data_IF_162457107286
#
_entry.id   IF_162457107286
#
_cell.length_a   1.000
_cell.length_b   1.000
_cell.length_c   1.000
_cell.angle_alpha   90.00
_cell.angle_beta   90.00
_cell.angle_gamma   90.00
#
_symmetry.space_group_name_H-M   'P 1'
#
loop_
_entity.id
_entity.type
_entity.pdbx_description
1 polymer ?
#
# COMPACT_ATOMS: atom_id res chain seq x y z
N UNK A 1 -65.41 -51.57 64.02
CA UNK A 1 -64.10 -52.16 64.19
C UNK A 1 -63.58 -51.86 62.76
N UNK A 2 -62.28 -50.94 62.75
CA UNK A 2 -61.80 -50.92 61.89
C UNK A 2 -62.78 -49.76 60.52
N UNK A 3 -62.17 -48.94 60.12
CA UNK A 3 -62.28 -48.62 58.93
C UNK A 3 -60.21 -47.80 58.69
N UNK A 4 -60.32 -47.61 57.38
CA UNK A 4 -58.32 -47.29 57.16
C UNK A 4 -58.71 -46.45 56.11
N UNK A 5 -57.94 -45.31 55.94
CA UNK A 5 -57.98 -44.50 54.90
C UNK A 5 -57.09 -43.38 54.92
N UNK A 6 -55.91 -43.42 54.22
CA UNK A 6 -54.66 -42.88 53.75
C UNK A 6 -55.08 -41.02 52.83
N UNK A 7 -54.07 -40.35 53.80
CA UNK A 7 -54.28 -39.13 52.93
C UNK A 7 -52.38 -39.25 51.82
N UNK A 8 -52.55 -37.98 51.45
CA UNK A 8 -51.40 -37.33 50.32
C UNK A 8 -50.92 -36.21 51.24
N UNK A 9 -49.56 -35.82 50.66
CA UNK A 9 -48.81 -34.91 51.33
C UNK A 9 -48.28 -34.35 49.82
N UNK A 10 -48.74 -33.26 49.28
CA UNK A 10 -48.02 -32.35 47.98
C UNK A 10 -46.78 -31.40 49.09
N UNK A 11 -45.70 -32.10 48.13
CA UNK A 11 -44.27 -30.93 48.59
C UNK A 11 -44.05 -30.10 47.73
N UNK A 12 -43.95 -29.01 47.82
CA UNK A 12 -43.50 -27.87 46.83
C UNK A 12 -41.89 -27.88 46.36
N UNK A 13 -40.95 -27.94 45.29
CA UNK A 13 -39.65 -27.88 45.25
C UNK A 13 -39.30 -26.86 44.47
N UNK A 14 -38.21 -25.91 44.84
CA UNK A 14 -38.35 -25.03 43.12
C UNK A 14 -36.84 -25.75 42.57
N UNK A 15 -37.03 -25.46 41.71
CA UNK A 15 -36.37 -25.81 40.34
C UNK A 15 -35.34 -24.42 40.21
N UNK A 16 -34.20 -25.02 40.55
CA UNK A 16 -32.87 -24.01 39.92
C UNK A 16 -32.30 -24.51 38.83
N UNK A 17 -33.11 -24.40 37.45
CA UNK A 17 -32.02 -24.29 36.53
C UNK A 17 -30.75 -24.30 36.37
N UNK A 18 -29.61 -24.99 35.93
CA UNK A 18 -28.40 -24.54 35.06
C UNK A 18 -28.12 -25.01 34.32
N UNK A 19 -28.01 -24.09 33.01
CA UNK A 19 -27.57 -24.39 31.70
C UNK A 19 -26.21 -25.06 31.56
N UNK A 20 -26.25 -26.11 31.59
CA UNK A 20 -24.90 -26.76 31.09
C UNK A 20 -24.28 -26.39 29.69
N UNK A 21 -23.44 -25.77 29.28
CA UNK A 21 -22.82 -26.34 28.13
C UNK A 21 -22.64 -27.75 27.33
N UNK A 22 -23.46 -28.00 26.84
CA UNK A 22 -23.01 -29.56 26.44
C UNK A 22 -22.10 -29.55 25.40
N UNK A 23 -20.76 -29.74 24.91
CA UNK A 23 -20.17 -30.07 23.99
C UNK A 23 -20.64 -30.47 22.91
N UNK A 24 -19.75 -30.57 21.87
CA UNK A 24 -20.76 -31.66 20.62
C UNK A 24 -20.44 -32.39 20.94
N UNK A 25 -21.25 -33.62 20.93
CA UNK A 25 -21.08 -34.96 20.55
C UNK A 25 -20.25 -35.57 19.30
N UNK A 26 -19.06 -36.32 19.33
CA UNK A 26 -18.58 -36.93 18.11
C UNK A 26 -19.44 -37.96 18.26
N UNK A 27 -19.73 -38.37 16.95
CA UNK A 27 -19.99 -39.64 15.88
C UNK A 27 -19.12 -40.25 15.42
N UNK A 28 -19.09 -41.40 15.83
CA UNK A 28 -18.10 -42.65 15.55
C UNK A 28 -19.03 -43.14 14.12
N UNK A 29 -18.30 -43.21 13.05
CA UNK A 29 -18.97 -44.07 11.84
C UNK A 29 -18.75 -44.13 10.95
N UNK A 30 -17.98 -45.43 10.36
CA UNK A 30 -16.42 -45.62 9.49
C UNK A 30 -17.03 -45.56 7.73
N UNK A 31 -15.97 -45.91 6.85
CA UNK A 31 -15.23 -45.11 6.67
C UNK A 31 -15.22 -45.28 4.72
N UNK A 32 -15.43 -43.97 4.42
CA UNK A 32 -15.64 -43.67 2.47
C UNK A 32 -14.29 -42.38 2.83
N UNK A 33 -13.39 -42.24 1.98
CA UNK A 33 -12.38 -41.79 1.66
C UNK A 33 -12.44 -40.67 0.97
N UNK A 34 -13.02 -39.73 1.20
CA UNK A 34 -13.04 -38.32 1.08
C UNK A 34 -12.69 -37.21 2.06
N UNK A 35 -11.43 -37.05 2.11
CA UNK A 35 -10.70 -35.94 2.65
C UNK A 35 -11.77 -34.79 3.18
N UNK A 36 -12.02 -34.81 4.63
CA UNK A 36 -12.03 -33.23 4.95
C UNK A 36 -11.98 -32.24 5.14
N UNK A 37 -11.56 -31.78 3.71
CA UNK A 37 -10.74 -30.30 2.87
C UNK A 37 -11.87 -29.72 2.39
N UNK A 38 -13.11 -29.97 2.54
CA UNK A 38 -14.49 -28.87 1.91
C UNK A 38 -14.99 -27.71 2.68
N UNK A 39 -14.73 -27.46 3.96
CA UNK A 39 -15.95 -26.60 4.38
C UNK A 39 -15.57 -24.90 5.03
N UNK A 40 -14.43 -24.86 4.17
CA UNK A 40 -14.49 -23.55 4.72
C UNK A 40 -13.88 -22.66 2.94
N UNK A 41 -14.15 -22.87 1.92
CA UNK A 41 -13.88 -22.59 0.49
C UNK A 41 -12.76 -22.23 -0.01
N UNK A 42 -11.48 -22.70 0.82
CA UNK A 42 -10.63 -22.59 0.60
C UNK A 42 -9.85 -22.64 -0.70
N UNK A 43 -10.22 -24.24 -0.92
CA UNK A 43 -9.67 -25.28 -1.78
C UNK A 43 -10.62 -25.47 -2.64
N UNK A 44 -11.76 -24.22 -3.12
CA UNK A 44 -13.03 -24.47 -3.94
C UNK A 44 -12.68 -23.15 -4.83
N UNK A 45 -11.72 -22.49 -4.88
CA UNK A 45 -10.69 -21.24 -5.71
C UNK A 45 -9.90 -22.11 -6.65
N UNK A 46 -9.30 -21.34 -7.60
CA UNK A 46 -8.08 -21.50 -8.55
C UNK A 46 -7.38 -20.51 -8.08
N UNK A 47 -7.94 -19.67 -7.05
CA UNK A 47 -7.01 -18.10 -6.98
C UNK A 47 -5.30 -18.87 -6.29
N UNK A 48 -4.20 -18.24 -6.42
CA UNK A 48 -3.27 -17.99 -5.74
C UNK A 48 -3.23 -18.13 -4.64
N UNK A 49 -2.13 -19.34 -4.24
CA UNK A 49 -2.30 -18.93 -2.63
C UNK A 49 -0.84 -18.05 -2.27
N UNK A 50 -1.02 -17.62 -1.27
CA UNK A 50 -0.28 -16.11 -0.69
C UNK A 50 0.36 -16.57 0.39
N UNK A 51 1.42 -16.06 1.49
CA UNK A 51 1.96 -16.15 2.38
C UNK A 51 2.31 -14.53 2.78
N UNK A 52 2.28 -14.74 4.28
CA UNK A 52 3.17 -13.08 4.52
C UNK A 52 4.56 -13.65 4.48
N UNK A 53 5.05 -11.88 3.86
CA UNK A 53 6.79 -12.10 4.02
C UNK A 53 7.59 -12.29 5.46
N UNK A 54 8.75 -12.34 5.52
CA UNK A 54 9.32 -12.70 7.00
C UNK A 54 9.00 -11.42 8.27
N UNK A 55 8.72 -10.22 7.81
CA UNK A 55 8.97 -9.04 8.23
C UNK A 55 7.22 -8.63 8.48
N UNK A 56 6.61 -9.44 7.43
CA UNK A 56 5.19 -9.43 8.19
C UNK A 56 4.70 -10.13 8.96
N UNK A 57 5.74 -11.64 8.72
CA UNK A 57 5.20 -12.88 10.31
C UNK A 57 5.71 -12.00 11.57
N UNK A 58 6.96 -11.74 11.53
CA UNK A 58 7.15 -10.47 12.85
C UNK A 58 6.52 -9.90 13.45
N UNK A 59 5.93 -9.46 12.63
CA UNK A 59 4.99 -8.01 13.04
C UNK A 59 3.12 -8.17 12.23
N UNK A 60 2.48 -9.54 12.72
CA UNK A 60 1.66 -9.73 11.82
C UNK A 60 0.54 -8.78 12.32
N UNK A 61 0.35 -8.11 13.74
CA UNK A 61 -0.89 -7.69 13.95
C UNK A 61 -0.71 -6.10 13.51
N UNK A 62 -0.15 -5.56 12.43
CA UNK A 62 0.15 -4.76 11.90
C UNK A 62 -0.48 -4.75 11.09
N UNK A 63 -0.87 -6.19 10.19
CA UNK A 63 -1.40 -5.75 8.73
C UNK A 63 -2.87 -7.40 8.82
N UNK A 64 -2.86 -7.80 9.78
CA UNK A 64 -3.83 -8.88 10.40
C UNK A 64 -4.31 -8.92 11.44
N UNK A 65 -5.54 -9.13 11.34
CA UNK A 65 -6.70 -8.36 12.62
C UNK A 65 -7.72 -9.61 12.49
N UNK A 66 -8.03 -10.24 13.78
CA UNK A 66 -8.97 -10.99 13.99
C UNK A 66 -10.56 -10.58 13.73
N UNK A 67 -10.64 -9.39 13.94
CA UNK A 67 -11.63 -8.69 13.73
C UNK A 67 -12.04 -7.93 12.49
N UNK A 68 -12.85 -7.51 11.62
CA UNK A 68 -12.89 -5.99 10.89
C UNK A 68 -13.20 -5.02 11.65
N UNK A 69 -12.78 -3.77 11.34
CA UNK A 69 -13.24 -2.57 12.02
C UNK A 69 -13.14 -2.73 13.70
N UNK A 70 -12.26 -2.82 14.19
CA UNK A 70 -12.25 -2.89 15.56
C UNK A 70 -11.51 -1.94 15.85
N UNK A 71 -11.87 -0.73 17.08
CA UNK A 71 -11.04 0.23 17.70
C UNK A 71 -10.16 -0.67 18.30
N UNK A 72 -10.57 -2.09 18.92
CA UNK A 72 -9.29 -2.52 19.59
C UNK A 72 -9.46 -4.51 19.13
N UNK A 73 -8.34 -5.06 18.86
CA UNK A 73 -8.35 -6.29 18.19
C UNK A 73 -7.88 -7.07 19.57
N UNK A 74 -9.09 -7.90 19.90
CA UNK A 74 -9.33 -8.67 21.36
C UNK A 74 -8.06 -9.83 21.39
N UNK A 75 -7.59 -10.15 20.22
CA UNK A 75 -6.16 -11.28 20.01
C UNK A 75 -5.01 -10.85 19.88
N UNK A 76 -4.62 -9.49 19.86
CA UNK A 76 -3.41 -8.77 19.73
C UNK A 76 -2.37 -9.47 21.04
N UNK A 77 -3.10 -9.81 21.93
CA UNK A 77 -2.30 -10.18 23.18
C UNK A 77 -2.28 -11.68 23.13
N UNK A 78 -3.14 -12.30 22.36
CA UNK A 78 -2.68 -13.88 22.27
C UNK A 78 -1.81 -13.96 20.47
N UNK A 79 -0.63 -14.20 20.95
CA UNK A 79 0.43 -14.52 19.85
C UNK A 79 -0.55 -15.79 19.78
N UNK A 80 -0.77 -16.69 19.81
CA UNK A 80 -1.00 -17.88 19.45
C UNK A 80 -2.59 -18.30 17.94
N UNK A 81 -3.15 -17.02 18.61
CA UNK A 81 -4.42 -16.89 17.51
C UNK A 81 -3.78 -16.50 16.32
N UNK A 82 -2.79 -15.73 15.79
CA UNK A 82 -2.09 -15.18 14.65
C UNK A 82 -1.12 -16.57 13.70
N UNK A 83 -0.80 -17.74 14.55
CA UNK A 83 0.10 -18.73 14.37
C UNK A 83 -0.23 -19.58 12.97
N UNK A 84 -1.80 -19.22 12.62
CA UNK A 84 -2.42 -20.21 11.75
C UNK A 84 -1.74 -19.25 9.93
N UNK A 85 -1.97 -17.78 10.40
CA UNK A 85 -1.87 -16.98 8.96
C UNK A 85 -0.03 -16.66 9.04
N UNK A 86 0.66 -16.92 10.32
CA UNK A 86 2.19 -16.76 10.16
C UNK A 86 2.54 -17.81 9.92
N UNK A 87 2.15 -19.50 10.07
CA UNK A 87 2.55 -20.82 9.61
C UNK A 87 1.90 -21.24 8.00
N UNK A 88 1.03 -21.07 7.93
CA UNK A 88 -0.19 -21.24 6.59
C UNK A 88 0.01 -19.96 5.36
N UNK A 89 0.10 -21.05 4.30
CA UNK A 89 -1.05 -20.15 3.38
C UNK A 89 -1.78 -19.64 3.33
N UNK A 90 -2.31 -18.66 2.83
CA UNK A 90 -3.79 -17.95 2.80
C UNK A 90 -4.63 -17.80 1.60
N UNK A 91 -5.89 -17.71 1.49
CA UNK A 91 -6.22 -16.71 0.04
C UNK A 91 -7.00 -15.80 0.35
N UNK A 92 -7.07 -14.91 -0.68
CA UNK A 92 -8.04 -13.27 -0.45
C UNK A 92 -9.58 -13.72 -0.70
N UNK A 93 -10.66 -13.27 -0.46
CA UNK A 93 -11.95 -13.06 -0.12
C UNK A 93 -12.19 -12.15 -1.06
N UNK A 94 -13.39 -11.96 -1.94
CA UNK A 94 -13.78 -10.92 -1.86
C UNK A 94 -14.82 -10.23 -1.03
N UNK A 95 -14.94 -10.52 -0.18
CA UNK A 95 -15.53 -9.98 1.55
C UNK A 95 -14.47 -8.92 2.06
N UNK A 96 -15.11 -7.88 1.73
CA UNK A 96 -14.59 -6.53 2.61
C UNK A 96 -15.13 -5.61 3.15
N UNK A 97 -14.47 -5.07 4.20
CA UNK A 97 -14.95 -4.47 4.92
C UNK A 97 -13.99 -2.91 4.85
N UNK A 98 -14.79 -1.72 4.78
CA UNK A 98 -14.26 -0.16 4.99
C UNK A 98 -13.94 0.12 6.20
N UNK A 99 -13.05 0.52 6.58
CA UNK A 99 -12.07 0.47 8.30
C UNK A 99 -13.19 1.69 8.81
N UNK A 100 -12.46 2.29 10.07
CA UNK A 100 -13.28 3.00 10.58
C UNK A 100 -12.17 4.50 10.22
N UNK A 101 -12.90 6.00 9.91
CA UNK A 101 -12.03 6.49 9.25
C UNK A 101 -11.92 6.92 7.39
N UNK A 102 -12.59 5.41 7.00
CA UNK A 102 -12.45 5.65 5.35
C UNK A 102 -12.31 6.71 4.61
N UNK A 103 -13.59 7.49 5.12
CA UNK A 103 -13.85 8.68 4.31
C UNK A 103 -13.42 10.07 4.83
N UNK A 104 -12.95 9.75 5.64
CA UNK A 104 -11.10 10.88 6.36
C UNK A 104 -10.09 10.60 5.91
N UNK A 105 -9.63 9.67 5.50
CA UNK A 105 -8.30 9.48 5.62
C UNK A 105 -8.04 8.30 4.69
N UNK A 106 -8.92 7.90 3.79
CA UNK A 106 -8.30 7.62 2.48
C UNK A 106 -7.76 8.72 0.99
N UNK A 107 -6.63 8.08 0.64
CA UNK A 107 -5.96 9.07 -0.55
C UNK A 107 -5.66 8.07 -1.55
N UNK A 108 -5.24 8.89 -3.00
CA UNK A 108 -4.87 8.17 -3.75
C UNK A 108 -3.28 7.92 -3.88
N UNK A 109 -3.10 6.62 -4.05
CA UNK A 109 -1.25 6.01 -4.34
C UNK A 109 -1.48 5.95 -6.21
N UNK A 110 -0.05 6.55 -6.36
CA UNK A 110 -0.31 6.21 -7.65
C UNK A 110 1.08 5.17 -7.86
N UNK A 111 0.80 4.12 -8.14
CA UNK A 111 1.95 2.92 -8.68
C UNK A 111 2.01 2.35 -9.98
N UNK A 112 3.07 2.16 -10.31
CA UNK A 112 3.26 1.38 -11.79
C UNK A 112 3.14 -0.39 -11.22
N UNK A 113 2.34 -0.81 -11.97
CA UNK A 113 2.20 -2.24 -12.68
C UNK A 113 2.35 -2.56 -13.75
N UNK A 114 3.39 -3.20 -14.36
CA UNK A 114 3.71 -4.03 -15.86
C UNK A 114 4.02 -2.83 -16.42
N UNK A 115 4.32 -1.52 -16.48
CA UNK A 115 4.77 -0.15 -17.06
C UNK A 115 3.72 0.41 -17.10
N UNK A 116 2.54 -0.22 -16.59
CA UNK A 116 1.68 1.13 -16.59
C UNK A 116 1.00 1.80 -15.12
N UNK A 117 0.77 3.12 -14.98
CA UNK A 117 0.32 3.66 -13.71
C UNK A 117 -0.58 2.98 -13.81
N UNK A 118 -1.66 3.05 -12.18
CA UNK A 118 -2.39 2.71 -11.73
C UNK A 118 -2.99 3.88 -10.71
N UNK A 119 -3.97 4.22 -10.26
CA UNK A 119 -4.82 4.90 -8.70
C UNK A 119 -4.75 4.13 -8.21
N UNK A 120 -4.43 3.48 -7.30
CA UNK A 120 -4.97 2.68 -6.26
C UNK A 120 -5.58 4.14 -5.12
N UNK A 121 -6.44 3.36 -5.27
CA UNK A 121 -7.69 4.11 -3.53
C UNK A 121 -8.26 3.16 -2.70
N UNK A 122 -7.37 2.81 -1.94
CA UNK A 122 -7.76 1.58 -0.87
C UNK A 122 -7.61 2.09 0.69
N UNK A 123 -8.81 1.55 1.71
CA UNK A 123 -8.19 2.03 3.44
C UNK A 123 -9.60 1.16 3.38
N UNK A 124 -9.40 -0.10 3.29
CA UNK A 124 -10.26 -1.24 3.27
C UNK A 124 -9.91 -2.43 3.85
N UNK A 125 -10.83 -3.36 4.67
CA UNK A 125 -9.96 -5.12 5.50
C UNK A 125 -10.63 -5.91 4.27
N UNK A 126 -9.96 -6.96 3.76
CA UNK A 126 -10.58 -8.30 2.72
C UNK A 126 -10.19 -9.22 3.98
N UNK A 127 -11.17 -10.02 4.06
CA UNK A 127 -10.99 -11.14 4.75
C UNK A 127 -10.13 -12.32 3.85
N UNK A 128 -9.30 -13.07 4.79
CA UNK A 128 -8.48 -13.77 4.03
C UNK A 128 -8.86 -15.11 4.90
N UNK A 129 -8.54 -16.41 4.09
CA UNK A 129 -8.97 -17.90 4.30
C UNK A 129 -7.48 -17.93 4.66
N UNK A 130 -6.75 -18.92 5.45
CA UNK A 130 -5.89 -20.36 5.85
C UNK A 130 -6.25 -21.39 5.22
N UNK A 131 -5.09 -22.11 4.48
CA UNK A 131 -5.17 -23.32 4.43
C UNK A 131 -5.63 -24.67 5.56
N UNK A 132 -5.72 -23.85 6.82
CA UNK A 132 -6.32 -24.25 7.80
C UNK A 132 -7.78 -24.40 8.19
N UNK A 133 -8.45 -23.30 7.50
CA UNK A 133 -9.76 -22.89 7.28
C UNK A 133 -10.03 -21.76 8.53
N UNK A 134 -8.73 -21.33 9.46
CA UNK A 134 -9.18 -20.10 9.82
C UNK A 134 -9.28 -18.74 9.39
N UNK A 135 -9.93 -18.23 9.97
CA UNK A 135 -10.33 -16.70 8.87
C UNK A 135 -10.22 -15.42 9.86
N UNK A 136 -9.31 -14.70 9.02
CA UNK A 136 -8.38 -13.63 9.11
C UNK A 136 -8.92 -11.77 8.58
N UNK A 137 -8.92 -10.62 9.05
CA UNK A 137 -8.78 -9.60 8.35
C UNK A 137 -7.40 -9.12 7.88
N UNK A 138 -6.79 -8.83 6.75
CA UNK A 138 -5.52 -7.89 5.94
C UNK A 138 -6.44 -6.71 5.98
N UNK A 139 -5.02 -5.83 5.98
CA UNK A 139 -5.10 -4.44 6.06
C UNK A 139 -4.65 -3.82 4.42
N UNK A 140 -5.46 -3.22 4.00
CA UNK A 140 -5.49 -2.58 2.29
C UNK A 140 -5.28 -1.17 3.45
N UNK A 141 -4.29 -0.57 3.60
CA UNK A 141 -3.59 0.78 3.82
C UNK A 141 -3.70 1.53 2.86
N UNK A 142 -3.52 2.89 2.95
CA UNK A 142 -3.12 4.20 1.73
C UNK A 142 -2.54 3.73 0.44
N UNK A 143 -1.56 2.92 0.99
CA UNK A 143 -0.26 2.93 0.19
C UNK A 143 -0.29 1.50 -0.16
N UNK A 144 -0.47 1.17 -1.45
CA UNK A 144 -0.06 0.19 -1.96
C UNK A 144 1.41 -0.54 -2.01
N UNK A 145 1.98 0.01 -1.89
CA UNK A 145 3.23 -0.22 -1.55
C UNK A 145 3.62 -1.21 -0.31
N UNK A 146 3.37 -0.69 0.73
CA UNK A 146 3.10 -1.21 1.70
C UNK A 146 2.59 -2.42 1.77
N UNK A 147 0.90 -2.32 1.02
CA UNK A 147 0.35 -3.31 1.08
C UNK A 147 0.43 -4.81 0.48
N UNK A 148 1.88 -4.41 -0.57
CA UNK A 148 2.37 -5.55 -1.31
C UNK A 148 3.63 -5.81 -0.70
N UNK A 149 4.45 -5.58 0.08
CA UNK A 149 5.77 -5.78 1.04
C UNK A 149 5.39 -6.62 2.43
N UNK A 150 4.14 -6.72 2.19
CA UNK A 150 4.08 -7.54 3.49
C UNK A 150 3.69 -8.91 2.92
N UNK A 151 2.94 -9.57 1.54
CA UNK A 151 2.38 -10.47 0.75
C UNK A 151 3.48 -10.97 -0.40
N UNK A 152 3.51 -12.02 -0.40
CA UNK A 152 4.29 -12.64 -1.43
C UNK A 152 3.48 -14.39 -2.14
N UNK A 153 3.81 -14.63 -3.26
CA UNK A 153 3.12 -16.06 -3.65
C UNK A 153 3.60 -16.98 -2.69
N UNK A 154 2.74 -17.80 -2.47
CA UNK A 154 3.61 -19.32 -1.85
C UNK A 154 4.15 -20.15 -2.99
N UNK A 155 4.02 -20.09 -4.22
CA UNK A 155 4.89 -20.85 -4.90
C UNK A 155 6.02 -19.76 -5.15
N UNK A 156 6.52 -18.99 -4.83
CA UNK A 156 7.63 -18.28 -5.14
C UNK A 156 7.81 -17.45 -6.05
N UNK A 157 6.53 -17.51 -7.12
CA UNK A 157 6.56 -16.58 -8.43
C UNK A 157 6.60 -14.82 -8.09
N UNK A 158 7.11 -14.42 -8.90
CA UNK A 158 6.75 -12.70 -8.84
C UNK A 158 4.84 -12.54 -8.85
N UNK A 159 5.14 -11.49 -8.22
CA UNK A 159 3.14 -11.11 -8.46
C UNK A 159 2.88 -10.49 -9.94
N UNK A 160 1.84 -11.29 -10.37
CA UNK A 160 1.35 -11.07 -11.60
C UNK A 160 0.07 -9.46 -11.12
N UNK A 161 -0.16 -9.22 -12.63
CA UNK A 161 -1.61 -7.97 -12.81
C UNK A 161 -2.45 -8.60 -12.09
N UNK A 162 -3.13 -9.77 -12.26
CA UNK A 162 -4.13 -10.77 -11.53
C UNK A 162 -4.43 -10.35 -10.07
N UNK A 163 -2.33 -10.84 -9.41
CA UNK A 163 -1.80 -11.05 -7.91
C UNK A 163 -2.73 -9.57 -7.47
N UNK A 164 -2.10 -8.62 -7.94
CA UNK A 164 -2.24 -7.19 -7.88
C UNK A 164 -4.15 -6.88 -7.11
N UNK A 165 -4.66 -7.15 -7.83
CA UNK A 165 -6.41 -7.26 -7.98
C UNK A 165 -6.59 -7.59 -7.08
N UNK A 166 -6.19 -9.24 -6.81
CA UNK A 166 -6.44 -10.15 -5.57
C UNK A 166 -6.22 -9.43 -4.14
N UNK A 167 -5.09 -8.73 -4.08
CA UNK A 167 -4.33 -8.17 -2.55
C UNK A 167 -4.95 -6.76 -2.40
N UNK A 168 -4.79 -5.52 -3.63
CA UNK A 168 -5.15 -4.66 -3.52
C UNK A 168 -6.81 -4.24 -3.66
N UNK A 169 -7.53 -5.15 -4.32
CA UNK A 169 -8.94 -5.02 -4.67
C UNK A 169 -8.83 -4.72 -5.82
N UNK A 170 -9.62 -5.42 -7.01
CA UNK A 170 -9.89 -4.77 -8.10
C UNK A 170 -10.70 -3.30 -8.38
N UNK A 171 -11.51 -3.22 -7.27
CA UNK A 171 -12.73 -1.78 -7.52
C UNK A 171 -11.84 -0.66 -6.80
N UNK A 172 -10.32 -1.36 -6.36
CA UNK A 172 -9.79 0.14 -5.86
C UNK A 172 -8.43 0.22 -6.87
N UNK A 173 -8.20 -0.68 -7.75
CA UNK A 173 -7.47 0.37 -8.67
C UNK A 173 -8.04 0.24 -10.17
N UNK A 174 -7.92 1.73 -10.51
CA UNK A 174 -8.12 2.17 -11.74
C UNK A 174 -6.62 2.45 -12.65
N UNK A 175 -6.78 2.40 -13.83
CA UNK A 175 -5.60 2.98 -14.31
C UNK A 175 -5.61 4.57 -14.52
N UNK A 176 -4.47 5.27 -14.67
CA UNK A 176 -4.14 5.99 -13.99
C UNK A 176 -3.86 7.03 -15.42
N UNK A 177 -4.76 8.26 -15.79
CA UNK A 177 -4.90 9.31 -16.85
C UNK A 177 -3.82 10.18 -16.29
N UNK A 178 -2.78 10.01 -17.23
CA UNK A 178 -2.03 11.20 -16.77
C UNK A 178 -2.35 12.65 -17.26
N UNK A 179 -2.76 13.62 -16.41
CA UNK A 179 -3.27 14.90 -16.38
C UNK A 179 -2.00 15.58 -17.25
N UNK A 180 -2.61 16.65 -18.71
CA UNK A 180 -1.52 17.42 -18.86
C UNK A 180 -0.91 18.02 -17.81
N UNK A 181 0.54 18.41 -18.18
CA UNK A 181 1.08 19.46 -17.86
C UNK A 181 0.85 20.42 -17.34
N UNK A 182 0.86 21.45 -16.21
CA UNK A 182 0.56 23.03 -16.17
C UNK A 182 0.92 23.68 -16.87
N UNK A 183 0.51 24.75 -17.98
CA UNK A 183 1.17 25.97 -18.70
C UNK A 183 1.12 26.85 -17.94
N UNK A 184 1.88 28.00 -17.90
CA UNK A 184 1.15 29.42 -16.79
C UNK A 184 2.18 29.83 -17.77
N UNK A 185 1.53 31.35 -18.88
CA UNK A 185 2.46 32.29 -19.46
C UNK A 185 2.38 33.57 -18.85
N UNK A 186 3.48 33.95 -18.66
CA UNK A 186 3.55 35.38 -17.78
C UNK A 186 4.45 36.25 -18.95
N UNK A 187 3.25 37.25 -19.16
CA UNK A 187 3.78 38.30 -20.73
C UNK A 187 4.49 39.30 -19.95
N UNK A 188 4.49 39.57 -18.41
CA UNK A 188 5.34 40.82 -17.94
C UNK A 188 6.87 40.12 -17.91
N UNK A 189 7.08 38.69 -17.73
CA UNK A 189 8.27 38.31 -17.60
C UNK A 189 8.75 38.05 -18.80
N UNK A 190 7.82 38.07 -20.11
CA UNK A 190 7.97 37.17 -21.33
C UNK A 190 8.36 35.49 -21.03
N UNK A 191 7.88 34.78 -20.36
CA UNK A 191 7.81 33.01 -19.62
C UNK A 191 6.95 32.80 -19.79
N UNK A 192 6.94 31.32 -20.08
CA UNK A 192 6.09 30.17 -20.27
C UNK A 192 6.54 29.64 -18.90
N UNK A 193 6.21 29.43 -18.05
CA UNK A 193 6.28 28.21 -17.73
C UNK A 193 5.84 27.13 -17.61
N UNK A 194 6.62 26.08 -17.52
CA UNK A 194 5.77 24.08 -17.54
C UNK A 194 5.85 23.71 -15.98
N UNK A 195 4.91 23.00 -15.73
CA UNK A 195 4.61 22.24 -14.19
C UNK A 195 4.05 20.95 -14.29
N UNK A 196 4.94 19.83 -13.98
CA UNK A 196 4.18 18.94 -14.10
C UNK A 196 3.47 18.15 -12.36
N UNK A 197 3.02 17.11 -12.79
CA UNK A 197 2.14 17.09 -11.90
C UNK A 197 3.66 16.30 -10.55
N UNK A 198 3.28 17.00 -9.35
CA UNK A 198 3.94 17.11 -8.14
C UNK A 198 3.20 15.83 -7.41
N UNK A 199 4.27 14.71 -7.25
CA UNK A 199 4.13 13.39 -6.63
C UNK A 199 5.21 12.46 -6.80
N UNK A 200 5.12 11.47 -5.37
CA UNK A 200 6.48 10.91 -4.64
C UNK A 200 8.11 12.06 -4.36
N UNK A 201 6.97 13.47 -4.13
CA UNK A 201 7.56 14.77 -3.74
C UNK A 201 8.60 14.96 -4.82
N UNK A 202 8.46 14.85 -5.87
CA UNK A 202 9.25 15.14 -7.52
C UNK A 202 8.10 15.57 -8.40
N UNK A 203 9.16 16.52 -9.32
CA UNK A 203 7.86 17.46 -10.37
C UNK A 203 8.76 17.81 -11.57
N UNK A 204 8.19 17.92 -12.97
CA UNK A 204 9.60 18.14 -14.10
C UNK A 204 8.96 19.60 -13.47
N UNK A 205 9.54 20.32 -14.11
CA UNK A 205 9.17 21.99 -14.46
C UNK A 205 10.50 22.29 -15.44
N UNK A 206 9.92 22.97 -17.12
CA UNK A 206 10.63 23.62 -17.63
C UNK A 206 10.19 24.97 -17.66
N UNK A 207 10.92 25.68 -18.57
CA UNK A 207 10.96 27.50 -18.84
C UNK A 207 11.03 27.63 -20.23
N UNK A 208 10.54 28.88 -20.89
CA UNK A 208 10.31 29.04 -22.25
C UNK A 208 10.32 30.58 -21.91
N UNK A 209 10.09 31.30 -23.46
CA UNK A 209 10.10 32.43 -23.77
C UNK A 209 8.47 32.69 -24.76
N UNK A 210 8.32 33.33 -23.77
CA UNK A 210 6.66 33.84 -24.90
C UNK A 210 6.94 34.42 -26.10
N UNK A 211 7.94 35.04 -26.69
CA UNK A 211 8.50 35.86 -27.37
C UNK A 211 8.97 35.11 -28.78
N UNK A 212 9.10 33.62 -28.24
CA UNK A 212 9.75 33.05 -29.15
C UNK A 212 8.86 31.45 -29.21
N UNK A 213 7.92 31.43 -28.39
CA UNK A 213 7.58 29.87 -28.70
C UNK A 213 8.06 29.13 -28.42
N UNK A 214 9.34 29.20 -27.58
CA UNK A 214 10.58 28.08 -27.48
C UNK A 214 11.04 27.90 -26.34
N UNK A 215 11.27 26.92 -25.52
CA UNK A 215 11.94 26.40 -24.41
C UNK A 215 13.49 27.36 -24.66
N UNK A 216 13.85 27.74 -23.14
CA UNK A 216 15.02 28.53 -22.82
C UNK A 216 15.88 28.01 -23.06
N UNK A 217 16.19 26.94 -22.54
CA UNK A 217 17.09 25.88 -22.53
C UNK A 217 16.73 24.27 -23.19
N UNK A 218 17.30 23.65 -23.81
CA UNK A 218 17.29 21.82 -24.05
C UNK A 218 16.99 20.81 -22.90
N UNK A 219 17.29 21.26 -21.61
CA UNK A 219 17.16 20.95 -20.42
C UNK A 219 15.08 21.22 -19.57
N UNK A 220 15.39 19.98 -19.11
CA UNK A 220 14.12 20.13 -18.30
C UNK A 220 14.54 20.29 -16.65
N UNK A 221 13.87 20.62 -15.78
CA UNK A 221 14.35 20.89 -13.95
C UNK A 221 13.51 19.41 -13.40
N UNK A 222 14.18 18.33 -13.07
CA UNK A 222 13.43 17.79 -11.83
C UNK A 222 13.52 18.09 -10.77
N UNK A 223 12.57 19.16 -10.14
CA UNK A 223 12.38 19.75 -8.27
C UNK A 223 11.84 17.85 -7.76
N UNK A 224 12.62 18.01 -6.68
CA UNK A 224 12.80 16.66 -5.56
C UNK A 224 12.50 17.61 -4.18
N UNK A 225 12.15 17.16 -3.40
CA UNK A 225 12.31 17.53 -1.85
C UNK A 225 12.86 15.95 -1.22
N UNK A 226 14.13 16.16 -1.00
CA UNK A 226 14.88 14.99 -0.46
C UNK A 226 14.92 14.84 1.02
N UNK A 227 14.62 13.74 1.60
CA UNK A 227 14.03 13.73 2.94
C UNK A 227 15.14 12.10 3.68
N UNK A 228 15.87 13.13 4.80
CA UNK A 228 16.49 13.22 5.72
C UNK A 228 16.28 13.04 7.30
N UNK A 229 16.44 11.56 7.76
CA UNK A 229 16.51 11.61 9.15
C UNK A 229 17.96 11.84 10.10
N UNK A 230 17.76 12.88 10.96
CA UNK A 230 18.72 13.71 11.64
C UNK A 230 19.57 14.71 11.41
N UNK A 231 20.49 14.20 10.06
CA UNK A 231 21.47 15.43 9.82
C UNK A 231 21.32 15.52 8.57
N UNK A 232 21.88 17.27 8.41
CA UNK A 232 21.50 17.84 6.92
C UNK A 232 22.18 17.00 5.97
N UNK A 233 22.09 16.31 4.39
CA UNK A 233 22.44 15.73 3.94
C UNK A 233 23.88 16.79 2.89
N UNK A 234 22.83 17.85 3.20
CA UNK A 234 23.57 18.84 1.87
C UNK A 234 24.32 18.71 0.72
N UNK A 235 23.12 18.43 -0.02
CA UNK A 235 23.46 17.55 -1.21
C UNK A 235 23.64 18.52 -1.97
N UNK A 236 24.79 18.10 -2.80
CA UNK A 236 25.56 19.03 -3.97
C UNK A 236 25.94 18.32 -5.44
N UNK A 237 25.83 16.92 -5.43
CA UNK A 237 26.06 16.65 -6.81
C UNK A 237 24.87 15.75 -7.19
N UNK A 238 24.71 15.18 -8.48
CA UNK A 238 23.47 14.72 -8.95
C UNK A 238 24.06 14.00 -10.12
N UNK A 239 23.77 12.63 -10.22
CA UNK A 239 24.51 11.17 -11.30
C UNK A 239 23.35 10.61 -11.70
N UNK A 240 23.04 10.34 -12.92
CA UNK A 240 22.32 9.69 -13.70
C UNK A 240 22.62 8.25 -13.69
N UNK A 241 22.12 7.45 -14.46
CA UNK A 241 22.30 5.74 -14.15
C UNK A 241 23.47 5.23 -15.68
N UNK A 242 23.95 5.81 -16.14
CA UNK A 242 24.90 6.60 -16.90
C UNK A 242 26.27 6.98 -16.33
N UNK A 243 26.29 7.27 -14.98
CA UNK A 243 27.44 8.21 -14.41
C UNK A 243 27.75 9.28 -14.39
N UNK A 244 27.17 9.81 -15.78
CA UNK A 244 27.10 11.27 -16.25
C UNK A 244 26.49 12.35 -14.91
N UNK A 245 27.73 13.48 -14.74
CA UNK A 245 27.25 14.23 -13.62
C UNK A 245 26.44 15.34 -14.06
N UNK A 246 24.78 15.91 -13.26
CA UNK A 246 23.77 16.24 -13.59
C UNK A 246 23.96 17.68 -12.69
N UNK A 247 23.68 18.85 -13.33
CA UNK A 247 23.73 20.09 -12.57
C UNK A 247 22.79 19.98 -11.41
N UNK A 248 23.24 20.03 -10.00
CA UNK A 248 21.88 20.26 -8.65
C UNK A 248 22.01 21.65 -8.64
N UNK A 249 21.14 22.40 -8.42
CA UNK A 249 20.92 23.44 -7.51
C UNK A 249 20.01 23.57 -6.90
N UNK A 250 20.69 23.51 -5.81
CA UNK A 250 19.82 24.02 -4.48
C UNK A 250 18.63 24.89 -4.19
N UNK A 251 17.42 24.30 -3.75
CA UNK A 251 16.23 25.50 -3.80
C UNK A 251 15.76 26.11 -2.61
N UNK A 252 15.69 25.08 -1.43
CA UNK A 252 15.42 25.31 -0.17
C UNK A 252 15.33 23.95 1.05
N UNK A 253 15.69 24.54 2.18
CA UNK A 253 15.82 23.35 2.93
C UNK A 253 14.44 23.44 4.09
N UNK A 254 13.63 22.68 4.79
CA UNK A 254 12.98 22.83 5.85
C UNK A 254 13.51 21.85 6.85
N UNK A 255 12.54 21.85 7.73
CA UNK A 255 13.23 20.71 8.79
C UNK A 255 11.75 20.22 9.97
N UNK A 256 11.16 19.18 9.56
CA UNK A 256 9.71 19.14 10.84
C UNK A 256 10.35 18.33 12.11
N UNK A 257 10.16 19.07 13.03
CA UNK A 257 10.57 18.32 14.36
C UNK A 257 9.38 18.00 14.96
N UNK A 258 7.75 17.77 14.53
CA UNK A 258 7.02 17.49 15.21
C UNK A 258 6.60 16.44 15.51
N UNK A 259 7.48 15.06 14.98
CA UNK A 259 7.32 13.54 16.26
C UNK A 259 8.25 13.75 17.08
N UNK A 260 8.16 13.67 18.29
CA UNK A 260 9.34 13.72 19.43
C UNK A 260 9.90 12.55 19.40
N UNK A 261 9.54 11.30 18.83
CA UNK A 261 10.35 9.99 18.72
C UNK A 261 11.02 9.43 17.70
N UNK A 262 11.18 10.21 16.51
CA UNK A 262 11.69 9.87 15.19
C UNK A 262 13.20 11.31 15.06
N UNK A 263 12.62 12.09 16.19
CA UNK A 263 13.66 12.99 15.63
C UNK A 263 12.96 14.10 14.41
N UNK A 264 13.84 15.02 13.78
CA UNK A 264 13.72 16.19 13.14
C UNK A 264 13.61 15.05 11.89
N UNK A 265 12.78 15.35 10.80
CA UNK A 265 12.62 15.07 9.40
C UNK A 265 12.97 16.36 8.80
N UNK A 266 14.55 15.91 8.05
CA UNK A 266 15.23 17.11 7.13
C UNK A 266 14.79 17.17 5.73
N UNK A 267 14.46 17.94 5.19
CA UNK A 267 14.05 18.11 3.75
C UNK A 267 15.14 19.01 3.15
N UNK A 268 15.89 18.59 2.10
CA UNK A 268 16.17 19.50 1.49
C UNK A 268 15.35 19.41 0.04
N UNK A 269 15.19 20.58 -0.54
CA UNK A 269 14.55 20.71 -2.28
C UNK A 269 15.94 20.92 -2.87
N UNK A 270 15.81 20.25 -3.72
CA UNK A 270 16.92 20.35 -4.74
C UNK A 270 16.18 20.34 -6.32
N UNK A 271 16.75 20.85 -7.28
CA UNK A 271 16.36 21.18 -8.39
C UNK A 271 17.92 20.67 -9.37
N UNK A 272 17.15 19.60 -10.48
CA UNK A 272 18.40 18.66 -11.12
C UNK A 272 18.05 18.84 -12.57
N UNK A 273 19.10 19.71 -13.07
CA UNK A 273 18.91 19.72 -14.72
C UNK A 273 18.96 18.61 -15.74
N UNK A 274 17.97 18.18 -16.18
CA UNK A 274 18.28 16.68 -17.38
C UNK A 274 17.85 17.11 -18.53
N UNK A 275 19.06 16.52 -19.45
CA UNK A 275 18.42 16.90 -21.07
C UNK A 275 17.50 15.57 -20.96
N UNK A 276 16.38 16.90 -22.46
CA UNK A 276 15.12 16.44 -22.78
C UNK A 276 15.30 14.68 -23.72
N UNK A 277 16.53 15.30 -24.36
CA UNK A 277 17.11 13.84 -24.96
C UNK A 277 17.38 12.81 -23.91
N UNK A 278 18.07 13.27 -22.67
CA UNK A 278 18.26 11.80 -21.88
C UNK A 278 16.83 11.42 -21.24
N UNK A 279 15.83 11.83 -21.12
CA UNK A 279 14.08 11.56 -21.09
C UNK A 279 13.66 10.84 -21.49
N UNK A 280 13.59 10.93 -23.24
CA UNK A 280 13.20 10.52 -24.19
C UNK A 280 14.32 8.84 -24.43
N UNK A 281 15.23 8.69 -23.54
CA UNK A 281 15.58 7.45 -23.66
C UNK A 281 14.98 6.75 -22.82
N UNK A 282 14.63 7.45 -22.05
CA UNK A 282 14.01 6.72 -20.41
C UNK A 282 12.33 6.39 -20.26
N UNK A 283 11.76 5.93 -21.55
CA UNK A 283 10.23 6.09 -21.12
C UNK A 283 9.80 5.17 -20.27
N UNK A 284 10.60 4.18 -19.49
CA UNK A 284 10.06 3.43 -18.56
C UNK A 284 10.16 3.90 -17.07
N UNK A 285 10.80 5.15 -17.17
CA UNK A 285 11.52 5.77 -15.92
C UNK A 285 13.11 5.51 -15.76
N UNK A 286 13.44 6.08 -14.68
CA UNK A 286 14.49 6.27 -14.65
C UNK A 286 15.30 6.13 -12.79
N UNK A 287 16.47 5.68 -12.58
CA UNK A 287 17.00 6.32 -10.76
C UNK A 287 17.74 7.60 -11.05
N UNK A 288 17.92 8.63 -9.99
CA UNK A 288 18.54 9.29 -10.06
C UNK A 288 19.15 9.48 -8.40
N UNK A 289 20.79 9.59 -8.53
CA UNK A 289 21.39 9.32 -7.11
C UNK A 289 21.57 10.83 -7.15
N UNK A 290 21.33 11.42 -5.72
CA UNK A 290 22.16 12.67 -5.44
C UNK A 290 22.66 12.35 -4.04
N UNK A 291 23.93 13.28 -4.15
CA UNK A 291 24.93 12.83 -3.29
C UNK A 291 25.44 13.84 -2.28
N UNK A 292 26.01 14.07 -0.94
CA UNK A 292 26.20 14.99 -0.62
C UNK A 292 27.02 14.61 0.99
N UNK A 293 27.00 14.82 2.30
CA UNK A 293 27.32 14.05 3.26
C UNK A 293 26.73 12.76 3.59
N UNK A 294 24.92 12.75 2.44
CA UNK A 294 24.52 11.53 2.49
C UNK A 294 23.72 11.67 1.43
N UNK A 295 23.62 10.54 0.85
CA UNK A 295 23.26 9.91 -0.62
C UNK A 295 21.73 9.35 -0.50
N UNK A 296 21.46 9.56 -1.77
CA UNK A 296 19.56 9.10 -1.97
C UNK A 296 19.59 8.66 -3.17
N UNK A 297 18.74 7.68 -3.43
CA UNK A 297 18.19 7.45 -5.05
C UNK A 297 16.72 7.54 -4.97
N UNK A 298 17.01 8.81 -6.24
CA UNK A 298 15.71 9.06 -6.49
C UNK A 298 14.91 8.11 -7.83
N UNK A 299 13.70 7.73 -7.66
CA UNK A 299 13.14 6.62 -8.79
C UNK A 299 12.14 7.19 -9.20
N UNK A 300 12.41 8.08 -10.75
CA UNK A 300 11.56 8.88 -11.42
C UNK A 300 10.47 8.00 -12.27
N UNK A 301 9.08 7.87 -12.16
CA UNK A 301 8.30 7.34 -12.79
C UNK A 301 8.02 7.48 -14.15
N UNK A 302 7.46 6.50 -14.91
CA UNK A 302 7.41 6.91 -16.24
C UNK A 302 5.95 7.76 -16.83
N UNK A 303 5.44 7.98 -16.17
CA UNK A 303 4.14 9.07 -16.14
C UNK A 303 4.67 10.82 -16.05
N UNK A 304 5.54 10.36 -14.88
CA UNK A 304 5.85 11.41 -14.94
C UNK A 304 6.68 12.40 -16.19
N UNK A 305 7.58 11.50 -17.05
CA UNK A 305 8.33 11.34 -17.93
C UNK A 305 7.40 11.57 -19.04
N UNK A 306 6.51 11.36 -19.46
CA UNK A 306 5.75 11.00 -20.66
C UNK A 306 5.03 12.33 -20.77
N UNK A 307 4.29 12.82 -19.15
CA UNK A 307 3.67 14.47 -18.97
C UNK A 307 4.56 15.54 -19.60
N UNK A 308 5.57 15.40 -19.17
CA UNK A 308 6.70 16.38 -19.39
C UNK A 308 7.11 16.60 -20.44
N UNK A 309 7.86 15.13 -21.58
CA UNK A 309 7.89 15.02 -22.80
C UNK A 309 6.42 15.75 -23.72
N UNK A 310 5.45 15.45 -23.62
CA UNK A 310 4.08 15.65 -23.97
C UNK A 310 4.11 17.27 -24.26
N UNK A 311 4.94 17.69 -22.97
CA UNK A 311 4.04 19.54 -22.33
C UNK A 311 5.51 20.09 -23.24
N UNK A 312 6.60 19.48 -23.55
CA UNK A 312 7.68 20.34 -23.94
C UNK A 312 7.72 20.04 -25.56
N UNK A 313 7.40 19.32 -26.55
CA UNK A 313 7.44 18.66 -27.80
C UNK A 313 6.80 19.90 -28.55
N UNK A 314 5.75 20.64 -28.68
CA UNK A 314 5.64 22.12 -29.51
C UNK A 314 6.39 23.16 -28.49
N UNK A 315 7.77 22.72 -28.21
CA UNK A 315 8.36 24.19 -27.62
C UNK A 315 9.83 23.75 -27.66
N UNK A 316 10.31 22.43 -28.39
CA UNK A 316 11.85 22.59 -28.88
C UNK A 316 11.91 23.54 -30.04
#
# INVERSE_FOLDING_TARGET
MKWNLALPTISLSLLIVGCQATAPTAISGSPSGKTEKAECGFYQTDQPEYELTQLAKQYVTNSVRSIPNGSHDPQFRNSNYFKPVIENTFKFSLDTQKQNLYNELQKDDIIELDNQPYVYSGYEMVKIVTSTCQVFWYERGNFASITLDNVRRADGRELSLDDYKFILGEKNLKPFQIPPAKIENDKFKNTIKITGLYDNNMMFRAWGSTKTGKLNDSNVQLYADVKFLENWAQLEQAYDENANERKLVKIDKDANCSNKYLGCQLTETVGVELPINYLKTKPNGFELKVSGKQERILKIASYQIKQILDAVKNLE
#
